data_IF_683964360413
#
_entry.id   IF_683964360413
#
_cell.length_a   1.000
_cell.length_b   1.000
_cell.length_c   1.000
_cell.angle_alpha   90.00
_cell.angle_beta   90.00
_cell.angle_gamma   90.00
#
_symmetry.space_group_name_H-M   'P 1'
#
loop_
_entity.id
_entity.type
_entity.pdbx_description
1 polymer ?
#
# COMPACT_ATOMS: atom_id res chain seq x y z
N UNK A 1 -29.89 -1.98 4.21
CA UNK A 1 -28.72 -2.13 4.82
C UNK A 1 -28.94 -1.91 5.97
N UNK A 2 -28.54 -1.63 7.31
CA UNK A 2 -28.07 -1.33 8.52
C UNK A 2 -26.33 -1.00 8.22
N UNK A 3 -25.54 0.31 7.82
CA UNK A 3 -24.12 0.30 7.73
C UNK A 3 -23.56 1.32 8.93
N UNK A 4 -24.79 1.23 10.14
CA UNK A 4 -24.41 1.79 11.35
C UNK A 4 -22.85 1.47 12.01
N UNK A 5 -22.86 0.28 12.14
CA UNK A 5 -21.80 -0.71 12.21
C UNK A 5 -20.41 -0.47 11.69
N UNK A 6 -20.33 0.04 10.53
CA UNK A 6 -19.21 0.08 9.15
C UNK A 6 -18.92 1.85 9.48
N UNK A 7 -19.62 2.49 10.01
CA UNK A 7 -19.47 3.82 10.45
C UNK A 7 -17.76 4.11 11.01
N UNK A 8 -16.33 4.41 10.78
CA UNK A 8 -15.24 4.45 11.19
C UNK A 8 -15.45 4.88 12.55
N UNK A 9 -16.22 6.00 13.06
CA UNK A 9 -16.31 6.79 14.03
C UNK A 9 -17.16 6.06 15.32
N UNK A 10 -17.64 4.62 14.88
CA UNK A 10 -18.50 4.16 15.91
C UNK A 10 -17.90 3.00 16.22
N UNK A 11 -17.51 3.14 17.70
CA UNK A 11 -17.18 1.60 18.33
C UNK A 11 -17.62 0.44 18.35
N UNK A 12 -16.99 -1.01 18.91
CA UNK A 12 -17.80 -1.90 19.21
C UNK A 12 -19.10 -2.23 19.61
N UNK A 13 -18.68 -1.26 20.91
CA UNK A 13 -19.49 -0.76 21.74
C UNK A 13 -20.96 -0.26 21.50
N UNK A 14 -20.35 0.30 19.96
CA UNK A 14 -21.23 1.13 19.75
C UNK A 14 -21.51 3.20 20.58
N UNK A 15 -20.65 3.03 20.85
CA UNK A 15 -20.38 4.52 21.12
C UNK A 15 -19.75 5.25 20.19
N UNK A 16 -19.93 6.73 20.35
CA UNK A 16 -19.23 7.74 19.49
C UNK A 16 -18.23 8.05 19.50
N UNK A 17 -17.49 8.23 18.53
CA UNK A 17 -15.69 8.63 18.93
C UNK A 17 -15.95 9.96 18.21
N UNK A 18 -15.37 11.03 18.94
CA UNK A 18 -15.86 12.37 18.62
C UNK A 18 -14.62 13.13 19.02
N UNK A 19 -13.59 12.81 19.24
CA UNK A 19 -12.20 13.05 19.50
C UNK A 19 -10.98 12.70 19.07
N UNK A 20 -9.78 12.45 18.64
CA UNK A 20 -8.48 12.06 18.01
C UNK A 20 -7.91 11.29 19.10
N UNK A 21 -8.16 11.86 20.70
CA UNK A 21 -7.67 10.42 21.67
C UNK A 21 -8.33 9.92 21.84
N UNK A 22 -9.72 9.41 21.56
CA UNK A 22 -10.39 8.41 21.67
C UNK A 22 -10.21 7.17 20.21
N UNK A 23 -9.98 8.23 19.22
CA UNK A 23 -9.78 7.64 17.92
C UNK A 23 -8.01 7.00 17.75
N UNK A 24 -6.86 7.32 18.19
CA UNK A 24 -6.17 6.62 18.59
C UNK A 24 -5.88 5.74 19.67
N UNK A 25 -6.32 6.25 20.57
CA UNK A 25 -6.38 5.06 21.74
C UNK A 25 -7.08 3.94 21.68
N UNK A 26 -8.07 3.93 21.03
CA UNK A 26 -9.43 2.87 21.12
C UNK A 26 -10.03 2.58 19.46
N UNK A 27 -10.77 3.66 19.05
CA UNK A 27 -11.43 3.23 17.69
C UNK A 27 -9.84 2.49 16.66
N UNK A 28 -9.04 3.23 16.23
CA UNK A 28 -8.31 2.70 15.33
C UNK A 28 -7.53 1.53 15.98
N UNK A 29 -7.57 0.84 17.40
CA UNK A 29 -7.01 -0.76 17.34
C UNK A 29 -8.13 -1.22 17.11
N UNK A 30 -8.91 -1.16 17.57
CA UNK A 30 -10.57 -1.89 16.91
C UNK A 30 -10.44 -2.43 15.37
N UNK A 31 -10.54 -1.45 14.52
CA UNK A 31 -10.46 -1.38 13.18
C UNK A 31 -9.26 -2.53 12.88
N UNK A 32 -8.07 -2.20 13.77
CA UNK A 32 -6.88 -2.79 13.05
C UNK A 32 -7.06 -4.22 13.39
N UNK A 33 -7.13 -4.63 14.57
CA UNK A 33 -7.84 -6.22 15.40
C UNK A 33 -8.92 -6.79 14.62
N UNK A 34 -9.72 -5.98 13.83
CA UNK A 34 -10.59 -6.50 13.11
C UNK A 34 -10.26 -6.90 11.96
N UNK A 35 -9.67 -5.76 10.90
CA UNK A 35 -8.67 -5.80 9.84
C UNK A 35 -7.88 -7.31 10.18
N UNK A 36 -7.08 -7.37 10.65
CA UNK A 36 -6.39 -8.74 11.12
C UNK A 36 -6.35 -9.65 11.96
N UNK A 37 -7.55 -10.01 12.08
CA UNK A 37 -8.12 -10.95 12.09
C UNK A 37 -9.33 -11.69 11.13
N UNK A 38 -9.66 -11.14 10.27
CA UNK A 38 -10.64 -11.28 9.03
C UNK A 38 -10.48 -10.58 7.77
N UNK A 39 -9.48 -10.25 7.96
CA UNK A 39 -9.08 -9.98 5.94
C UNK A 39 -7.75 -10.44 6.10
N UNK A 40 -6.75 -9.78 6.58
CA UNK A 40 -4.85 -9.63 6.12
C UNK A 40 -4.19 -10.58 7.09
N UNK A 41 -4.66 -10.96 7.99
CA UNK A 41 -4.39 -12.19 8.91
C UNK A 41 -3.55 -11.38 10.11
N UNK A 42 -3.00 -12.02 11.45
CA UNK A 42 -1.97 -11.16 12.43
C UNK A 42 -0.77 -11.73 12.05
N UNK A 43 0.20 -10.75 11.96
CA UNK A 43 1.40 -10.68 11.54
C UNK A 43 2.35 -10.23 12.76
N UNK A 44 4.05 -10.71 12.62
CA UNK A 44 4.35 -10.70 13.57
C UNK A 44 4.98 -8.66 13.25
N UNK A 45 4.72 -7.82 14.43
CA UNK A 45 5.24 -6.26 14.10
C UNK A 45 6.47 -6.05 14.90
N UNK A 46 7.23 -6.77 15.68
CA UNK A 46 8.71 -6.33 15.85
C UNK A 46 9.75 -6.61 14.63
N UNK A 47 10.75 -5.66 15.07
CA UNK A 47 11.85 -5.89 14.45
C UNK A 47 12.66 -7.21 14.70
N UNK A 48 13.15 -7.94 13.75
CA UNK A 48 14.03 -9.21 13.79
C UNK A 48 15.07 -8.72 14.53
N UNK A 49 15.78 -9.32 15.39
CA UNK A 49 16.27 -9.08 16.45
C UNK A 49 18.01 -9.23 15.73
N UNK A 50 18.33 -9.86 14.81
CA UNK A 50 19.51 -9.88 13.85
C UNK A 50 19.65 -9.69 12.36
N UNK A 51 18.27 -8.20 12.47
CA UNK A 51 18.27 -7.54 11.34
C UNK A 51 19.13 -6.95 10.86
N UNK A 52 20.06 -6.78 9.56
CA UNK A 52 21.13 -6.47 9.00
C UNK A 52 20.81 -6.02 7.40
N UNK A 53 21.85 -5.01 6.97
CA UNK A 53 21.84 -4.42 5.93
C UNK A 53 23.02 -4.64 5.02
N UNK A 54 22.75 -5.13 3.65
CA UNK A 54 24.37 -4.69 3.04
C UNK A 54 23.78 -4.12 1.71
N UNK A 55 24.83 -3.19 1.41
CA UNK A 55 24.74 -2.26 0.41
C UNK A 55 25.73 -3.55 -0.70
N UNK A 56 25.29 -3.95 -1.63
CA UNK A 56 26.07 -4.56 -2.09
C UNK A 56 26.65 -4.19 -3.62
N UNK A 57 25.88 -3.30 -4.17
CA UNK A 57 26.72 -2.43 -5.26
C UNK A 57 26.17 -0.77 -5.42
N UNK A 58 26.81 -0.08 -5.95
CA UNK A 58 26.58 1.21 -6.28
C UNK A 58 27.24 1.71 -7.56
N UNK A 59 25.90 2.17 -8.18
CA UNK A 59 26.44 2.21 -9.76
C UNK A 59 25.95 4.08 -10.22
N UNK A 60 26.68 4.80 -10.49
CA UNK A 60 26.59 6.48 -10.94
C UNK A 60 26.64 5.87 -11.94
N UNK A 61 25.92 6.83 -12.63
CA UNK A 61 24.86 7.55 -14.03
C UNK A 61 24.37 5.98 -14.86
N UNK A 62 23.79 5.56 -14.01
CA UNK A 62 23.24 4.06 -14.04
C UNK A 62 22.12 4.20 -15.39
N UNK A 63 22.89 3.36 -16.44
CA UNK A 63 22.09 3.47 -17.91
C UNK A 63 22.36 4.99 -18.44
N UNK A 64 23.70 5.78 -18.10
CA UNK A 64 23.48 7.21 -18.89
C UNK A 64 22.65 8.40 -18.11
N UNK A 65 21.91 7.49 -17.35
CA UNK A 65 21.04 8.65 -16.49
C UNK A 65 21.57 9.01 -15.30
N UNK A 66 20.81 10.56 -14.83
CA UNK A 66 21.85 10.78 -13.65
C UNK A 66 21.01 10.64 -12.58
N UNK A 67 21.63 9.14 -12.14
CA UNK A 67 20.66 8.19 -11.11
C UNK A 67 21.97 7.77 -10.62
N UNK A 68 22.29 7.55 -9.28
CA UNK A 68 22.76 6.64 -8.41
C UNK A 68 21.84 5.43 -7.91
N UNK A 69 22.11 4.24 -8.57
CA UNK A 69 21.66 3.01 -8.19
C UNK A 69 22.01 2.24 -7.05
N UNK A 70 21.81 1.92 -6.11
CA UNK A 70 22.07 0.92 -4.80
C UNK A 70 21.13 0.03 -4.80
N UNK A 71 21.86 -1.50 -4.89
CA UNK A 71 21.61 -2.63 -5.10
C UNK A 71 22.16 -3.10 -3.06
N UNK A 72 20.73 -3.31 -2.50
CA UNK A 72 20.81 -3.72 -1.05
C UNK A 72 20.18 -4.86 -0.93
N UNK A 73 20.55 -5.84 -0.20
CA UNK A 73 20.41 -7.01 0.88
C UNK A 73 19.51 -7.05 2.29
N UNK A 74 18.75 -6.91 2.44
CA UNK A 74 17.85 -7.11 4.05
C UNK A 74 18.44 -8.54 4.53
N UNK A 75 18.78 -8.87 5.66
CA UNK A 75 19.01 -10.37 6.43
C UNK A 75 18.16 -10.40 7.40
N UNK A 76 17.26 -11.29 7.88
CA UNK A 76 16.83 -11.58 9.18
C UNK A 76 16.90 -12.37 9.70
N UNK A 77 16.72 -13.56 10.41
CA UNK A 77 16.34 -15.31 10.63
C UNK A 77 17.00 -16.35 9.35
N UNK A 78 18.20 -16.08 8.72
CA UNK A 78 18.24 -16.83 7.78
C UNK A 78 17.64 -16.57 6.52
N UNK A 79 16.74 -15.27 6.61
CA UNK A 79 15.78 -14.75 5.24
C UNK A 79 16.70 -13.65 4.69
N UNK A 80 17.17 -13.30 3.20
CA UNK A 80 16.95 -12.22 2.70
C UNK A 80 16.52 -12.22 1.82
N UNK A 81 16.31 -10.68 1.24
CA UNK A 81 15.30 -10.44 0.30
C UNK A 81 16.08 -8.81 -0.33
N UNK A 82 16.51 -9.09 -1.17
CA UNK A 82 16.89 -7.72 -2.29
C UNK A 82 15.84 -6.76 -2.56
N UNK A 83 16.15 -5.45 -2.82
CA UNK A 83 16.06 -4.37 -3.36
C UNK A 83 16.92 -3.09 -3.85
N UNK A 84 16.17 -2.81 -5.03
CA UNK A 84 17.02 -1.36 -5.29
C UNK A 84 16.19 0.06 -5.28
N UNK A 85 17.23 0.71 -4.77
CA UNK A 85 17.34 2.37 -4.51
C UNK A 85 17.68 2.93 -5.54
N UNK A 86 17.01 3.71 -5.94
CA UNK A 86 17.61 5.13 -6.83
C UNK A 86 17.56 6.17 -6.54
N UNK A 87 18.77 7.04 -6.52
CA UNK A 87 18.64 8.27 -6.36
C UNK A 87 19.12 9.29 -7.18
N UNK A 88 18.40 10.83 -7.13
CA UNK A 88 19.32 11.30 -8.10
C UNK A 88 20.52 11.98 -7.84
N UNK A 89 21.58 12.10 -8.82
CA UNK A 89 22.82 12.06 -8.97
C UNK A 89 23.22 13.50 -8.05
N UNK A 90 22.51 14.14 -8.53
CA UNK A 90 22.82 15.64 -7.92
C UNK A 90 22.57 15.71 -6.79
N UNK A 91 21.94 15.41 -5.87
CA UNK A 91 21.84 14.93 -4.34
C UNK A 91 22.45 14.03 -3.76
N UNK A 92 23.11 13.21 -4.21
CA UNK A 92 23.68 12.01 -3.88
C UNK A 92 25.26 12.34 -2.93
N UNK A 93 24.90 11.98 -1.74
CA UNK A 93 26.01 12.45 -0.45
C UNK A 93 25.95 13.80 -0.94
N UNK A 94 24.96 14.37 -0.56
CA UNK A 94 24.94 16.07 -0.36
C UNK A 94 23.81 16.36 0.28
N UNK A 95 22.45 15.80 0.08
CA UNK A 95 21.25 16.15 0.42
C UNK A 95 20.26 15.01 0.60
N UNK A 96 19.57 14.43 1.73
CA UNK A 96 18.87 13.48 1.76
C UNK A 96 17.53 14.13 0.82
N UNK A 97 16.91 12.83 0.11
CA UNK A 97 15.96 13.07 -0.59
C UNK A 97 14.66 12.47 -0.43
N UNK A 98 13.60 12.89 -0.28
CA UNK A 98 11.93 11.90 -0.20
C UNK A 98 12.03 10.67 -1.02
N UNK A 99 11.34 9.76 -0.58
CA UNK A 99 11.78 8.57 -1.52
C UNK A 99 10.12 7.90 -1.91
N UNK A 100 10.20 7.53 -3.18
CA UNK A 100 8.61 7.05 -3.16
C UNK A 100 9.30 5.37 -2.92
N UNK A 101 8.63 4.25 -2.09
CA UNK A 101 8.80 2.86 -2.27
C UNK A 101 7.81 2.14 -3.09
N UNK A 102 7.97 1.67 -3.79
CA UNK A 102 6.98 1.27 -4.95
C UNK A 102 7.48 -0.38 -4.80
N UNK A 103 6.15 -0.91 -4.07
CA UNK A 103 5.73 -2.16 -4.30
C UNK A 103 5.75 -2.66 -6.00
N UNK A 104 6.21 -3.46 -6.49
CA UNK A 104 5.91 -4.84 -7.45
C UNK A 104 5.58 -5.57 -7.96
N UNK A 105 4.65 -6.27 -8.15
CA UNK A 105 4.03 -8.27 -8.24
C UNK A 105 4.79 -8.38 -9.34
N UNK A 106 4.86 -9.65 -9.54
CA UNK A 106 5.52 -10.72 -10.60
C UNK A 106 5.10 -10.02 -11.76
N UNK A 107 4.00 -9.96 -12.05
CA UNK A 107 3.56 -10.30 -13.65
C UNK A 107 3.93 -8.49 -14.19
N UNK A 108 4.21 -8.02 -13.55
CA UNK A 108 4.71 -6.42 -13.63
C UNK A 108 6.03 -6.15 -13.73
N UNK A 109 6.97 -6.74 -12.92
CA UNK A 109 8.10 -7.05 -12.96
C UNK A 109 8.65 -7.50 -14.61
N UNK A 110 8.25 -8.56 -14.43
CA UNK A 110 8.93 -9.32 -15.90
C UNK A 110 8.02 -8.84 -17.32
N UNK A 111 6.92 -7.55 -17.07
CA UNK A 111 6.33 -6.87 -18.20
C UNK A 111 7.30 -5.55 -18.93
N UNK A 112 7.67 -4.61 -17.19
CA UNK A 112 8.14 -3.42 -17.62
C UNK A 112 9.57 -3.08 -17.26
N UNK A 113 10.21 -4.38 -16.37
CA UNK A 113 11.26 -4.01 -15.87
C UNK A 113 12.10 -2.63 -15.59
N UNK A 114 11.40 -2.25 -14.74
CA UNK A 114 11.58 -0.94 -14.50
C UNK A 114 13.11 -0.30 -13.69
N UNK A 115 14.09 -1.40 -13.14
CA UNK A 115 14.87 -1.46 -12.99
C UNK A 115 15.93 -1.13 -13.90
N UNK A 116 15.77 -2.39 -14.91
CA UNK A 116 16.55 -2.18 -16.26
C UNK A 116 16.06 -0.80 -17.76
N UNK A 117 14.76 -0.48 -17.10
CA UNK A 117 14.19 0.67 -17.87
C UNK A 117 13.85 1.77 -17.37
N UNK A 118 14.13 2.40 -17.10
CA UNK A 118 14.24 3.89 -15.76
C UNK A 118 13.34 4.60 -16.44
N UNK A 119 12.60 4.83 -18.11
CA UNK A 119 11.94 5.78 -18.37
C UNK A 119 10.59 4.74 -18.89
N UNK A 120 10.34 3.69 -18.29
CA UNK A 120 9.20 2.75 -18.27
C UNK A 120 7.82 4.07 -18.15
N UNK A 121 7.01 3.48 -18.63
CA UNK A 121 6.02 4.72 -18.29
C UNK A 121 4.71 4.16 -17.13
N UNK A 122 5.16 2.84 -16.69
CA UNK A 122 4.61 2.28 -15.61
C UNK A 122 5.08 2.81 -14.54
N UNK A 123 6.44 2.46 -14.12
CA UNK A 123 7.26 3.26 -13.09
C UNK A 123 8.76 4.30 -14.26
N UNK A 124 8.14 5.63 -13.91
CA UNK A 124 9.04 6.17 -14.73
C UNK A 124 10.21 6.84 -14.30
N UNK A 125 11.30 6.35 -13.13
CA UNK A 125 12.00 5.89 -12.45
C UNK A 125 13.41 7.74 -12.68
N UNK A 126 13.59 7.91 -13.94
CA UNK A 126 14.07 9.17 -14.59
C UNK A 126 13.13 10.13 -14.05
N UNK A 127 12.02 10.12 -14.49
CA UNK A 127 11.22 11.43 -14.23
C UNK A 127 11.09 11.80 -13.09
N UNK A 128 10.96 10.48 -11.79
CA UNK A 128 10.92 10.56 -10.15
C UNK A 128 12.17 11.22 -10.18
N UNK A 129 12.73 10.80 -10.23
CA UNK A 129 14.29 11.30 -9.78
C UNK A 129 14.74 12.87 -10.17
N UNK A 130 14.36 13.20 -11.60
CA UNK A 130 14.27 14.63 -12.01
C UNK A 130 13.37 15.31 -10.84
N UNK A 131 12.45 15.22 -10.89
CA UNK A 131 11.49 16.10 -9.43
C UNK A 131 12.17 15.89 -8.30
N UNK A 132 13.43 15.02 -8.20
CA UNK A 132 14.50 15.45 -6.86
C UNK A 132 13.44 14.28 -5.53
N UNK A 133 12.85 13.06 -6.26
CA UNK A 133 12.58 12.08 -5.19
C UNK A 133 13.44 10.87 -5.44
N UNK A 134 13.78 10.54 -4.80
CA UNK A 134 14.49 8.88 -4.73
C UNK A 134 13.29 8.17 -5.22
N UNK A 135 13.71 6.58 -5.60
CA UNK A 135 12.09 5.58 -5.62
C UNK A 135 13.11 4.03 -5.16
N UNK A 136 12.49 3.57 -4.17
CA UNK A 136 12.77 2.07 -3.47
C UNK A 136 11.91 1.23 -4.69
N UNK A 137 12.47 0.13 -5.22
CA UNK A 137 11.52 -0.79 -5.67
C UNK A 137 11.76 -2.29 -5.19
N UNK A 138 10.56 -2.73 -5.00
CA UNK A 138 10.89 -3.79 -3.86
C UNK A 138 9.57 -4.83 -4.75
N UNK A 139 10.48 -5.72 -4.94
CA UNK A 139 9.60 -6.97 -5.59
C UNK A 139 8.81 -8.10 -4.83
N UNK A 140 7.92 -8.37 -4.94
CA UNK A 140 6.62 -9.08 -4.44
C UNK A 140 7.43 -10.56 -3.87
N UNK A 141 7.69 -10.98 -5.16
CA UNK A 141 8.71 -12.34 -5.14
C UNK A 141 9.60 -12.81 -4.29
N UNK A 142 10.48 -11.34 -3.96
CA UNK A 142 11.72 -11.70 -2.92
C UNK A 142 11.55 -11.44 -1.26
N UNK A 143 9.88 -11.22 -1.35
CA UNK A 143 9.87 -11.37 0.10
C UNK A 143 9.00 -12.58 0.07
N UNK A 144 7.53 -12.53 -0.79
CA UNK A 144 6.98 -14.15 -0.47
C UNK A 144 6.37 -14.60 -2.09
N UNK A 145 6.26 -15.95 -2.45
CA UNK A 145 5.75 -16.13 -3.32
C UNK A 145 4.55 -15.89 -3.82
N UNK A 146 3.86 -15.22 -5.15
CA UNK A 146 2.88 -15.05 -5.61
C UNK A 146 1.77 -16.29 -6.52
N UNK A 147 1.56 -17.34 -5.47
CA UNK A 147 1.26 -18.55 -6.33
C UNK A 147 -0.40 -18.28 -6.20
N UNK A 148 -1.35 -18.35 -7.30
CA UNK A 148 -2.81 -17.92 -6.68
C UNK A 148 -3.14 -19.36 -6.51
N UNK A 149 -2.65 -20.57 -6.72
CA UNK A 149 -2.93 -21.94 -6.37
C UNK A 149 -2.62 -22.96 -5.68
N UNK A 150 -1.61 -22.59 -5.19
CA UNK A 150 -0.73 -23.44 -4.30
C UNK A 150 -0.18 -22.78 -3.16
N UNK A 151 -0.71 -22.57 -2.07
CA UNK A 151 -0.14 -21.74 -0.66
C UNK A 151 1.10 -22.71 -0.22
N UNK A 152 2.16 -21.54 0.01
CA UNK A 152 3.45 -22.10 0.50
C UNK A 152 4.11 -21.21 1.11
N UNK A 153 3.50 -21.43 2.24
CA UNK A 153 4.20 -20.67 3.56
C UNK A 153 5.25 -21.28 4.10
N UNK A 154 5.97 -22.26 3.26
CA UNK A 154 7.34 -22.42 3.66
C UNK A 154 8.31 -22.10 2.86
N UNK A 155 8.13 -20.88 2.22
CA UNK A 155 9.02 -20.27 1.32
C UNK A 155 9.15 -18.63 2.06
N UNK A 156 10.01 -17.91 1.66
CA UNK A 156 9.93 -16.63 1.76
C UNK A 156 10.11 -16.17 3.30
N UNK A 157 9.68 -14.97 3.67
CA UNK A 157 9.76 -14.63 4.64
C UNK A 157 8.54 -15.48 5.93
N UNK A 158 7.43 -15.88 5.33
CA UNK A 158 6.85 -16.87 6.24
C UNK A 158 7.87 -18.16 6.60
N UNK A 159 8.40 -18.59 6.25
CA UNK A 159 9.46 -19.72 6.36
C UNK A 159 10.27 -19.30 7.52
N UNK A 160 11.31 -17.76 7.05
CA UNK A 160 12.00 -17.17 8.46
C UNK A 160 11.00 -17.19 9.54
N UNK A 161 9.91 -16.03 9.55
CA UNK A 161 9.20 -15.64 10.56
C UNK A 161 8.72 -16.78 11.83
N UNK A 162 7.73 -17.29 10.65
CA UNK A 162 6.81 -18.85 11.29
C UNK A 162 7.30 -19.98 10.62
N UNK A 163 8.39 -20.87 10.55
CA UNK A 163 9.05 -21.89 10.22
C UNK A 163 8.26 -23.15 10.46
N UNK A 164 7.34 -23.36 11.30
CA UNK A 164 6.27 -24.44 11.74
C UNK A 164 5.26 -24.25 11.33
N UNK A 165 4.33 -24.94 10.26
CA UNK A 165 3.36 -24.26 9.30
C UNK A 165 2.25 -25.25 9.88
N UNK A 166 2.54 -26.08 11.27
CA UNK A 166 1.68 -26.37 12.22
C UNK A 166 1.19 -25.42 12.85
N UNK A 167 1.63 -24.30 13.39
CA UNK A 167 1.17 -22.78 14.17
C UNK A 167 0.37 -22.14 13.40
N UNK A 168 0.02 -22.14 12.19
CA UNK A 168 -0.92 -21.86 11.04
C UNK A 168 -2.30 -22.17 11.97
N UNK A 169 -3.09 -21.13 11.55
CA UNK A 169 -4.34 -21.08 12.21
C UNK A 169 -5.32 -20.14 10.70
N UNK A 170 -6.47 -20.18 10.93
CA UNK A 170 -7.50 -18.85 10.23
C UNK A 170 -6.84 -17.94 10.48
N UNK A 171 -6.51 -17.27 11.54
CA UNK A 171 -5.46 -16.20 11.82
C UNK A 171 -4.66 -15.72 11.16
N UNK A 172 -3.60 -16.61 10.85
CA UNK A 172 -2.42 -16.41 10.79
C UNK A 172 -2.39 -15.42 9.12
N UNK A 173 -1.25 -14.83 8.54
CA UNK A 173 -0.73 -13.49 7.86
C UNK A 173 -0.67 -14.15 6.28
N UNK A 174 -1.49 -13.60 5.59
CA UNK A 174 -1.03 -13.71 4.01
C UNK A 174 -0.28 -13.40 3.40
N UNK A 175 -0.21 -13.74 2.07
CA UNK A 175 0.70 -12.67 1.46
C UNK A 175 0.93 -11.33 0.79
N UNK A 176 -0.51 -10.43 1.36
CA UNK A 176 -0.61 -9.15 1.18
C UNK A 176 -0.37 -8.81 2.56
N UNK A 177 0.03 -9.27 3.70
CA UNK A 177 0.74 -9.02 4.78
C UNK A 177 2.20 -8.99 4.93
N UNK A 178 2.87 -10.12 4.34
CA UNK A 178 4.18 -10.55 3.75
C UNK A 178 4.40 -9.43 3.21
N UNK A 179 4.16 -9.34 2.02
CA UNK A 179 4.68 -8.07 1.31
C UNK A 179 4.55 -6.84 2.01
N UNK A 180 3.28 -6.81 2.92
CA UNK A 180 3.73 -5.25 3.86
C UNK A 180 4.34 -4.95 4.73
N UNK A 181 4.91 -6.99 5.03
CA UNK A 181 5.77 -6.87 6.33
C UNK A 181 7.76 -6.42 5.38
N UNK A 182 7.66 -7.02 4.38
CA UNK A 182 8.86 -6.57 3.78
C UNK A 182 9.10 -5.03 3.36
N UNK A 183 8.16 -4.29 3.10
CA UNK A 183 8.16 -2.75 2.65
C UNK A 183 8.30 -2.38 4.09
N UNK A 184 8.38 -2.75 5.02
CA UNK A 184 8.46 -2.45 7.02
C UNK A 184 9.90 -2.41 6.77
N UNK A 185 10.66 -3.69 6.37
CA UNK A 185 11.69 -3.70 6.55
C UNK A 185 13.01 -3.15 5.59
N UNK A 186 12.29 -2.95 4.29
CA UNK A 186 12.78 -1.67 3.43
C UNK A 186 12.95 -0.40 4.45
N UNK A 187 11.52 0.01 5.05
CA UNK A 187 11.91 1.45 5.66
C UNK A 187 12.62 1.12 7.19
N UNK A 188 13.19 0.07 7.60
CA UNK A 188 13.92 0.12 8.39
C UNK A 188 15.36 0.41 7.93
N UNK A 189 15.99 -0.11 6.42
CA UNK A 189 16.95 0.38 6.13
C UNK A 189 16.99 1.74 5.71
N UNK A 190 15.97 2.42 5.26
CA UNK A 190 15.82 3.70 4.91
C UNK A 190 15.94 4.89 6.00
N UNK A 191 15.99 4.30 7.11
CA UNK A 191 16.14 4.81 8.18
C UNK A 191 17.28 5.40 8.82
N UNK A 192 18.57 4.42 8.07
CA UNK A 192 19.40 4.34 8.30
C UNK A 192 20.77 4.88 6.90
N UNK A 193 20.08 5.17 5.95
CA UNK A 193 20.81 5.49 4.41
C UNK A 193 20.78 6.87 5.00
N UNK A 194 22.11 7.72 4.48
CA UNK A 194 22.39 9.31 4.65
C UNK A 194 21.71 10.16 3.54
N UNK A 195 21.52 9.39 2.74
CA UNK A 195 20.88 10.18 1.57
C UNK A 195 19.25 10.06 1.06
N UNK A 196 19.09 9.44 2.12
CA UNK A 196 16.76 9.45 2.49
C UNK A 196 16.72 10.24 3.72
N UNK A 197 15.47 10.90 2.80
CA UNK A 197 14.77 11.83 4.00
C UNK A 197 14.00 10.78 4.56
N UNK A 198 14.50 10.30 5.59
CA UNK A 198 13.20 9.36 6.03
C UNK A 198 11.70 9.19 6.68
N UNK A 199 12.01 10.64 6.62
CA UNK A 199 10.45 10.78 7.25
C UNK A 199 10.01 11.48 6.44
N UNK A 200 9.90 11.03 5.20
CA UNK A 200 9.64 11.72 3.93
C UNK A 200 9.86 10.55 3.03
N UNK A 201 9.06 9.43 3.41
CA UNK A 201 8.59 7.96 2.81
C UNK A 201 7.38 7.73 2.05
N UNK A 202 6.80 7.66 0.59
CA UNK A 202 5.80 7.50 0.59
C UNK A 202 5.88 6.01 0.16
N UNK A 203 4.95 5.07 0.25
CA UNK A 203 4.67 3.90 -0.09
C UNK A 203 3.29 4.24 -1.07
N UNK A 204 3.72 2.87 -2.42
CA UNK A 204 3.20 2.90 -3.37
C UNK A 204 2.65 1.29 -3.91
N UNK A 205 1.82 1.36 -4.93
CA UNK A 205 1.32 -0.16 -5.46
C UNK A 205 0.24 0.03 -6.19
N UNK A 206 0.25 -1.01 -7.38
CA UNK A 206 -0.48 -1.63 -8.24
C UNK A 206 -1.32 -2.46 -8.04
N UNK A 207 -3.01 -3.07 -8.47
CA UNK A 207 -3.34 -4.19 -8.05
C UNK A 207 -3.06 -4.59 -6.42
N UNK A 208 -2.98 -5.76 -6.13
CA UNK A 208 -2.62 -6.90 -5.45
C UNK A 208 -1.04 -5.92 -4.41
N UNK A 209 -0.34 -5.15 -5.40
CA UNK A 209 0.66 -4.72 -4.40
C UNK A 209 0.30 -3.29 -3.78
N UNK A 210 -1.19 -2.49 -4.19
CA UNK A 210 -1.86 -1.53 -3.83
C UNK A 210 -2.43 -1.76 -2.51
N UNK A 211 -2.87 -3.08 -2.41
CA UNK A 211 -3.47 -3.94 -1.56
C UNK A 211 -2.40 -4.19 -0.22
N UNK A 212 -1.29 -4.38 -0.43
CA UNK A 212 -0.15 -4.00 0.13
C UNK A 212 0.14 -2.52 0.83
N UNK A 213 0.22 -2.05 -0.10
CA UNK A 213 1.13 -0.26 0.10
C UNK A 213 0.02 -0.13 0.97
N UNK A 214 -1.60 0.01 1.28
CA UNK A 214 -2.52 0.55 2.30
C UNK A 214 -2.05 -0.26 3.41
N UNK A 215 -2.06 -1.85 3.34
CA UNK A 215 -2.28 -2.60 4.37
C UNK A 215 -0.42 -2.49 5.40
N UNK A 216 0.08 -2.16 4.69
CA UNK A 216 1.79 -1.23 4.67
C UNK A 216 1.67 -0.29 5.88
N UNK A 217 1.23 1.23 5.12
CA UNK A 217 0.96 1.93 5.48
C UNK A 217 -0.26 2.36 7.06
N UNK A 218 -0.86 1.28 6.87
CA UNK A 218 -1.94 1.31 8.27
C UNK A 218 -1.35 0.42 9.63
N UNK A 219 -0.44 -0.01 9.23
CA UNK A 219 0.22 -0.91 10.21
C UNK A 219 1.50 -0.69 10.56
N UNK A 220 2.19 0.49 9.62
CA UNK A 220 3.71 1.33 9.74
C UNK A 220 3.50 2.75 9.92
N UNK A 221 3.47 3.17 10.82
CA UNK A 221 2.98 4.74 10.87
C UNK A 221 4.47 5.82 10.36
N UNK A 222 5.59 5.31 10.13
CA UNK A 222 6.08 5.90 8.94
C UNK A 222 6.48 5.97 8.22
N UNK A 223 5.28 5.54 7.04
CA UNK A 223 5.06 5.81 5.36
C UNK A 223 4.46 7.44 5.28
N UNK A 224 5.27 7.78 5.33
CA UNK A 224 3.99 9.80 5.25
C UNK A 224 3.41 9.58 4.49
N UNK A 225 2.85 9.17 3.18
CA UNK A 225 2.36 9.13 2.23
C UNK A 225 2.20 7.49 1.85
N UNK A 226 0.62 7.86 1.38
CA UNK A 226 0.22 5.72 0.80
C UNK A 226 -0.56 6.21 -1.08
N UNK A 227 -0.23 5.49 -2.14
CA UNK A 227 -0.35 5.32 -3.30
C UNK A 227 -1.18 4.25 -3.54
N UNK A 228 -2.45 4.03 -3.61
CA UNK A 228 -3.14 2.71 -3.91
C UNK A 228 -3.94 3.51 -5.50
N UNK A 229 -3.28 2.59 -6.73
CA UNK A 229 -3.55 2.11 -7.81
C UNK A 229 -4.16 1.20 -8.17
N UNK A 230 -5.33 1.05 -8.66
CA UNK A 230 -6.98 -0.19 -8.85
C UNK A 230 -6.24 -1.12 -8.55
N UNK A 231 -6.47 -0.83 -6.79
CA UNK A 231 -6.47 -2.28 -5.59
C UNK A 231 -7.36 -2.95 -5.45
N UNK A 232 -8.34 -2.54 -6.34
CA UNK A 232 -9.93 -3.51 -5.67
C UNK A 232 -10.36 -3.85 -4.48
N UNK A 233 -11.43 -5.07 -4.67
CA UNK A 233 -11.28 -5.57 -3.74
C UNK A 233 -10.54 -6.08 -2.72
N UNK A 234 -10.84 -5.86 -1.25
CA UNK A 234 -9.65 -5.79 -0.12
C UNK A 234 -8.66 -4.65 -0.04
N UNK A 235 -8.33 -3.86 -0.88
CA UNK A 235 -7.93 -2.80 -1.16
C UNK A 235 -8.46 -1.71 -0.73
N UNK A 236 -8.53 -0.74 -1.82
CA UNK A 236 -9.46 0.55 -1.81
C UNK A 236 -11.00 0.38 -1.63
N UNK A 237 -11.40 -0.54 -2.50
CA UNK A 237 -12.66 -0.71 -3.25
C UNK A 237 -13.51 -1.20 -1.88
N UNK A 238 -14.95 -0.75 -1.62
CA UNK A 238 -15.73 -1.09 -0.60
C UNK A 238 -16.80 -2.58 -1.14
N UNK A 239 -15.79 -3.61 -0.19
CA UNK A 239 -16.54 -4.41 -0.50
C UNK A 239 -17.75 -5.17 -0.28
N UNK A 240 -18.86 -4.20 0.27
CA UNK A 240 -20.37 -4.59 0.45
C UNK A 240 -20.58 -3.90 -1.01
N UNK A 241 -20.05 -3.47 -1.69
CA UNK A 241 -20.35 -2.44 -3.00
C UNK A 241 -21.91 -3.37 -3.73
N UNK A 242 -22.68 -2.71 -4.68
CA UNK A 242 -23.56 -3.21 -5.42
C UNK A 242 -23.49 -3.09 -7.26
N UNK A 243 -21.92 -2.74 -7.74
CA UNK A 243 -21.46 -2.28 -8.79
C UNK A 243 -20.90 -3.29 -9.69
N UNK A 244 -22.30 -3.91 -11.01
CA UNK A 244 -21.51 -4.81 -11.87
C UNK A 244 -20.34 -5.21 -12.01
N UNK A 245 -19.60 -6.48 -12.00
CA UNK A 245 -18.42 -6.59 -12.66
C UNK A 245 -17.52 -6.36 -11.74
N UNK A 246 -17.41 -6.33 -10.36
CA UNK A 246 -15.91 -5.95 -9.52
C UNK A 246 -15.66 -6.79 -9.10
N UNK A 247 -14.48 -6.81 -8.78
CA UNK A 247 -14.06 -8.20 -7.76
C UNK A 247 -14.63 -8.50 -6.19
N UNK A 248 -15.05 -9.67 -6.24
CA UNK A 248 -15.67 -10.13 -4.87
C UNK A 248 -14.65 -10.80 -4.06
N UNK A 249 -14.57 -11.20 -2.78
CA UNK A 249 -14.26 -11.86 -1.67
C UNK A 249 -13.97 -13.23 -2.56
N UNK A 250 -14.81 -13.51 -2.85
CA UNK A 250 -14.40 -15.28 -3.20
C UNK A 250 -13.63 -15.48 -4.88
N UNK A 251 -13.77 -14.23 -5.31
CA UNK A 251 -12.63 -14.23 -6.87
C UNK A 251 -11.05 -14.20 -6.29
N UNK A 252 -10.83 -13.77 -5.09
CA UNK A 252 -9.86 -13.29 -4.87
C UNK A 252 -8.80 -14.06 -3.54
N UNK A 253 -10.10 -14.90 -2.99
CA UNK A 253 -9.79 -15.91 -1.44
C UNK A 253 -9.39 -17.57 -1.91
N UNK A 254 -8.93 -17.56 -3.01
CA UNK A 254 -8.49 -18.66 -3.61
C UNK A 254 -6.95 -19.15 -3.93
N UNK A 255 -6.21 -17.33 -3.08
CA UNK A 255 -5.10 -17.59 -3.48
C UNK A 255 -4.45 -17.69 -1.73
N UNK A 256 -3.20 -16.97 -1.58
CA UNK A 256 -2.82 -16.82 -0.04
C UNK A 256 -2.72 -15.65 0.43
N UNK A 257 -3.56 -15.03 -0.17
CA UNK A 257 -2.90 -13.33 0.01
C UNK A 257 -3.42 -12.64 1.09
N UNK A 258 -4.82 -13.69 2.02
CA UNK A 258 -5.23 -13.24 3.01
C UNK A 258 -5.48 -14.28 4.22
N UNK A 259 -6.11 -14.14 5.39
CA UNK A 259 -6.16 -15.09 6.41
C UNK A 259 -7.48 -16.05 6.00
N UNK A 260 -7.41 -17.18 6.85
CA UNK A 260 -8.57 -18.19 6.08
C UNK A 260 -9.48 -18.00 6.62
N UNK A 261 -9.51 -16.83 8.01
CA UNK A 261 -11.43 -16.02 8.33
C UNK A 261 -12.00 -15.49 7.58
N UNK A 262 -10.92 -14.73 5.92
CA UNK A 262 -11.31 -14.18 5.48
C UNK A 262 -12.35 -15.50 4.38
N UNK A 263 -12.07 -16.71 3.87
CA UNK A 263 -13.04 -17.43 3.19
C UNK A 263 -14.42 -17.65 3.86
N UNK A 264 -14.94 -17.20 5.38
CA UNK A 264 -16.05 -16.97 5.87
C UNK A 264 -17.14 -16.13 5.16
N UNK A 265 -16.35 -14.94 4.47
CA UNK A 265 -17.64 -14.03 3.74
C UNK A 265 -17.50 -14.25 2.53
N UNK A 266 -16.87 -15.39 1.63
CA UNK A 266 -17.29 -15.91 0.22
C UNK A 266 -19.27 -15.91 0.35
N UNK A 267 -19.15 -14.59 -0.88
CA UNK A 267 -20.66 -14.50 -1.12
C UNK A 267 -21.64 -14.32 0.22
N UNK A 268 -21.18 -13.57 1.44
CA UNK A 268 -21.49 -13.03 2.77
C UNK A 268 -20.73 -11.78 3.00
N UNK A 269 -20.88 -11.30 2.03
CA UNK A 269 -19.93 -9.56 2.29
C UNK A 269 -20.62 -9.07 3.81
N UNK A 270 -21.90 -8.84 3.60
CA UNK A 270 -22.80 -8.18 4.25
C UNK A 270 -22.11 -8.24 5.85
N UNK A 271 -21.97 -10.08 6.41
CA UNK A 271 -21.62 -10.30 7.93
C UNK A 271 -20.06 -9.69 7.78
N UNK A 272 -19.19 -9.66 7.10
CA UNK A 272 -17.85 -8.86 7.37
C UNK A 272 -17.57 -7.81 8.88
N UNK A 273 -17.12 -8.05 9.56
CA UNK A 273 -17.64 -6.43 10.98
C UNK A 273 -16.76 -5.54 10.41
N UNK A 274 -16.02 -5.46 9.23
CA UNK A 274 -15.46 -4.38 8.67
C UNK A 274 -15.55 -4.34 7.20
N UNK A 275 -14.85 -3.01 6.48
CA UNK A 275 -14.38 -3.07 5.03
C UNK A 275 -13.55 -1.67 4.92
N UNK A 276 -13.14 -1.61 3.46
CA UNK A 276 -11.72 -1.11 2.97
C UNK A 276 -11.62 0.15 3.50
N UNK A 277 -12.57 1.11 3.78
CA UNK A 277 -13.04 2.68 4.51
C UNK A 277 -12.29 2.55 5.62
N UNK A 278 -12.44 1.60 6.26
CA UNK A 278 -11.94 1.73 7.85
C UNK A 278 -10.30 1.37 7.42
N UNK A 279 -10.03 0.53 6.77
CA UNK A 279 -8.53 0.60 6.19
C UNK A 279 -8.11 2.14 5.96
N UNK A 280 -8.54 2.38 4.67
CA UNK A 280 -8.33 4.08 4.80
C UNK A 280 -8.40 5.36 5.66
N UNK A 281 -9.64 4.62 6.67
CA UNK A 281 -9.36 5.56 7.75
C UNK A 281 -8.03 5.27 9.27
N UNK A 282 -7.41 4.27 8.96
CA UNK A 282 -6.75 3.86 9.44
C UNK A 282 -5.18 4.15 9.36
N UNK A 283 -4.99 4.69 7.72
CA UNK A 283 -4.10 5.62 7.79
C UNK A 283 -3.89 7.16 8.04
N UNK A 284 -5.43 7.47 8.53
CA UNK A 284 -5.13 9.17 8.89
C UNK A 284 -4.82 9.10 10.49
N UNK A 285 -3.38 10.36 10.29
CA UNK A 285 -3.71 11.75 9.38
C UNK A 285 -2.84 11.96 8.42
N UNK A 286 -2.42 10.78 7.70
CA UNK A 286 -1.23 10.95 6.91
C UNK A 286 -1.99 10.84 5.09
N UNK A 287 -1.45 11.28 4.55
CA UNK A 287 -2.19 11.93 3.40
C UNK A 287 -2.77 10.09 2.45
N UNK A 288 -3.15 10.29 2.08
CA UNK A 288 -3.76 8.84 1.24
C UNK A 288 -4.07 9.44 -0.63
N UNK A 289 -3.44 8.85 -1.24
CA UNK A 289 -3.72 8.80 -2.99
C UNK A 289 -4.53 7.45 -3.32
N UNK A 290 -5.98 7.68 -3.79
CA UNK A 290 -6.55 6.58 -4.53
C UNK A 290 -6.41 6.59 -5.63
N UNK A 291 -6.48 5.74 -6.70
CA UNK A 291 -6.55 5.80 -8.32
C UNK A 291 -6.82 4.50 -8.68
N UNK A 292 -8.16 5.02 -9.72
CA UNK A 292 -8.71 4.13 -10.71
C UNK A 292 -8.48 4.19 -11.79
N UNK A 293 -8.94 3.03 -13.11
CA UNK A 293 -9.15 3.52 -14.01
C UNK A 293 -10.80 2.98 -14.35
N UNK A 294 -11.09 4.02 -15.27
CA UNK A 294 -12.56 4.01 -16.12
C UNK A 294 -13.19 2.56 -16.27
N UNK A 295 -12.45 1.93 -17.08
CA UNK A 295 -12.78 0.33 -17.51
C UNK A 295 -12.20 -0.68 -16.59
N UNK A 296 -11.50 -0.38 -15.78
CA UNK A 296 -11.53 -1.27 -14.73
C UNK A 296 -12.49 -1.26 -13.96
N UNK A 297 -13.53 -2.22 -14.63
CA UNK A 297 -14.93 -2.43 -13.37
C UNK A 297 -14.13 -3.72 -12.26
N UNK A 298 -13.72 -4.30 -12.93
CA UNK A 298 -13.12 -5.29 -11.68
C UNK A 298 -12.40 -4.68 -10.70
N UNK A 299 -11.53 -3.70 -10.69
CA UNK A 299 -11.07 -3.02 -9.53
C UNK A 299 -12.31 -2.31 -8.92
N UNK A 300 -13.37 -2.15 -9.63
CA UNK A 300 -14.53 -1.22 -9.21
C UNK A 300 -14.33 0.91 -8.88
N UNK A 301 -14.01 1.14 -9.88
CA UNK A 301 -13.52 2.71 -9.66
C UNK A 301 -15.06 3.43 -8.75
N UNK A 302 -16.24 2.96 -8.98
CA UNK A 302 -17.14 3.69 -8.03
C UNK A 302 -16.59 3.14 -6.57
N UNK A 303 -16.59 1.98 -6.02
CA UNK A 303 -16.12 1.36 -4.96
C UNK A 303 -14.88 1.87 -4.12
N UNK A 304 -14.11 2.07 -4.95
CA UNK A 304 -12.54 2.46 -4.17
C UNK A 304 -13.17 4.29 -3.98
N UNK A 305 -13.56 5.12 -4.53
CA UNK A 305 -14.07 6.44 -4.90
C UNK A 305 -15.38 6.66 -3.64
N UNK A 306 -16.01 5.29 -3.38
CA UNK A 306 -17.12 5.28 -1.91
C UNK A 306 -16.25 5.57 -0.75
N UNK A 307 -14.87 4.61 -0.86
CA UNK A 307 -14.27 4.69 0.25
C UNK A 307 -13.22 5.58 0.32
N UNK A 308 -13.06 6.69 -0.35
CA UNK A 308 -12.41 7.57 0.01
C UNK A 308 -13.56 8.64 0.88
N UNK A 309 -15.10 8.71 0.73
CA UNK A 309 -15.46 9.65 1.00
C UNK A 309 -15.77 8.95 2.54
N UNK A 310 -16.27 7.67 2.09
CA UNK A 310 -16.73 7.09 4.18
C UNK A 310 -15.19 7.38 4.58
N UNK A 311 -14.04 7.64 4.79
CA UNK A 311 -12.83 7.63 5.05
C UNK A 311 -12.66 8.65 6.07
N UNK A 312 -13.27 9.68 5.06
CA UNK A 312 -13.07 11.61 5.34
C UNK A 312 -13.66 11.75 6.76
N UNK A 313 -14.38 11.31 7.34
CA UNK A 313 -14.76 11.77 9.06
C UNK A 313 -13.41 11.58 9.59
N UNK A 314 -12.85 10.57 9.69
CA UNK A 314 -11.94 10.82 10.56
C UNK A 314 -10.53 11.46 10.06
N UNK A 315 -10.58 11.74 8.68
CA UNK A 315 -9.60 13.20 8.61
C UNK A 315 -10.15 14.47 9.45
N UNK A 316 -11.11 14.60 9.13
CA UNK A 316 -11.90 15.68 9.85
C UNK A 316 -11.94 15.53 11.43
N UNK A 317 -11.91 14.73 11.78
CA UNK A 317 -11.70 14.79 13.41
C UNK A 317 -10.41 14.98 13.98
N UNK A 318 -9.36 14.89 13.13
CA UNK A 318 -7.86 15.61 13.28
C UNK A 318 -7.70 17.36 12.83
N UNK A 319 -8.74 17.58 12.35
CA UNK A 319 -9.08 19.16 11.49
C UNK A 319 -8.68 19.17 10.03
N UNK A 320 -8.23 18.03 9.35
CA UNK A 320 -7.70 18.38 8.62
C UNK A 320 -8.87 17.85 7.28
N UNK A 321 -8.85 18.59 6.38
CA UNK A 321 -10.31 18.30 5.07
C UNK A 321 -9.95 16.91 4.46
N UNK A 322 -10.73 16.01 4.49
CA UNK A 322 -11.08 14.68 4.07
C UNK A 322 -10.81 14.78 2.48
N UNK A 323 -11.32 13.78 2.10
CA UNK A 323 -11.70 13.88 0.36
C UNK A 323 -12.81 14.79 0.43
N UNK A 324 -12.27 15.64 -1.08
CA UNK A 324 -12.55 16.83 -1.14
C UNK A 324 -13.25 16.83 -2.75
N UNK A 325 -14.41 16.47 -3.64
CA UNK A 325 -15.02 16.37 -4.75
C UNK A 325 -16.65 17.31 -4.47
N UNK A 326 -16.31 18.51 -5.55
CA UNK A 326 -17.72 19.36 -5.84
C UNK A 326 -18.57 19.11 -7.10
N UNK A 327 -17.86 18.30 -7.84
CA UNK A 327 -18.64 17.43 -8.82
C UNK A 327 -19.59 16.79 -8.87
N UNK A 328 -20.64 16.20 -8.90
CA UNK A 328 -21.78 15.36 -9.29
C UNK A 328 -20.95 13.88 -9.64
N UNK A 329 -20.60 14.08 -10.74
CA UNK A 329 -19.86 13.30 -10.90
C UNK A 329 -18.18 13.69 -11.52
N UNK A 330 -17.38 11.96 -11.50
CA UNK A 330 -15.99 12.15 -11.65
C UNK A 330 -15.42 12.33 -13.11
N UNK A 331 -14.58 13.45 -13.19
CA UNK A 331 -14.30 13.97 -14.65
C UNK A 331 -12.89 12.86 -14.87
N UNK A 332 -12.93 12.29 -15.61
CA UNK A 332 -11.76 11.46 -16.14
C UNK A 332 -10.03 12.41 -16.42
N UNK A 333 -9.52 11.95 -15.69
CA UNK A 333 -8.28 12.98 -15.68
C UNK A 333 -7.79 14.08 -14.68
N UNK A 334 -9.37 14.53 -14.08
CA UNK A 334 -9.27 15.70 -13.46
C UNK A 334 -8.57 14.97 -11.92
N UNK A 335 -7.18 15.71 -10.92
CA UNK A 335 -7.34 15.48 -9.51
C UNK A 335 -7.86 15.66 -8.98
N UNK A 336 -8.79 14.85 -7.89
CA UNK A 336 -9.23 15.97 -6.73
C UNK A 336 -7.98 15.40 -6.07
N UNK A 337 -7.29 16.35 -5.45
CA UNK A 337 -6.38 16.09 -4.27
C UNK A 337 -6.41 17.49 -3.34
N UNK A 338 -7.16 18.38 -3.33
CA UNK A 338 -7.37 19.50 -2.55
C UNK A 338 -7.63 19.09 -0.96
N UNK A 339 -8.00 17.53 -0.72
CA UNK A 339 -8.21 17.20 0.52
C UNK A 339 -6.43 16.41 1.13
N UNK A 340 -7.15 16.10 2.14
CA UNK A 340 -6.18 15.11 2.84
C UNK A 340 -5.84 13.69 1.89
N UNK A 341 -6.88 13.27 0.98
CA UNK A 341 -6.95 11.98 0.72
C UNK A 341 -7.91 12.49 -0.78
N UNK A 342 -6.76 12.32 -1.60
CA UNK A 342 -6.98 12.87 -2.61
C UNK A 342 -7.33 11.29 -3.63
N UNK A 343 -7.85 11.26 -4.59
CA UNK A 343 -8.61 10.86 -5.94
C UNK A 343 -8.48 11.41 -7.21
N UNK A 344 -7.72 10.49 -8.51
CA UNK A 344 -8.72 10.26 -9.91
C UNK A 344 -9.01 9.26 -10.54
N UNK A 345 -9.34 9.52 -11.43
CA UNK A 345 -9.91 8.23 -12.26
C UNK A 345 -9.11 8.81 -13.93
N UNK A 346 -8.38 7.94 -14.23
CA UNK A 346 -7.89 7.76 -15.79
C UNK A 346 -8.31 6.71 -16.43
N UNK A 347 -8.13 7.12 -17.92
CA UNK A 347 -8.89 6.43 -18.75
C UNK A 347 -8.76 4.97 -18.95
N UNK A 348 -8.90 4.22 -19.56
CA UNK A 348 -8.62 3.01 -20.14
C UNK A 348 -8.82 1.92 -19.13
N UNK A 349 -7.97 0.40 -18.83
CA UNK A 349 -8.23 -0.73 -18.41
C UNK A 349 -6.94 -0.73 -17.34
N UNK A 350 -6.81 -1.72 -16.37
CA UNK A 350 -6.08 -1.73 -15.40
C UNK A 350 -4.82 -1.86 -15.44
N UNK A 351 -4.26 -0.16 -15.37
CA UNK A 351 -2.79 0.32 -15.97
C UNK A 351 -2.29 1.25 -14.86
N UNK A 352 -1.45 1.61 -14.94
CA UNK A 352 -0.50 2.79 -13.81
C UNK A 352 0.52 3.14 -15.06
N UNK A 353 0.56 4.71 -15.63
CA UNK A 353 0.68 5.73 -16.48
C UNK A 353 1.62 6.68 -16.39
N UNK A 354 2.73 7.21 -16.78
CA UNK A 354 3.59 8.06 -16.48
C UNK A 354 2.50 9.82 -15.77
N UNK A 355 1.37 9.48 -16.56
CA UNK A 355 0.64 11.08 -16.44
C UNK A 355 0.09 10.42 -14.72
N UNK A 356 -0.29 9.69 -14.24
CA UNK A 356 -0.58 9.06 -13.15
C UNK A 356 0.34 9.22 -12.35
N UNK A 357 1.69 9.33 -12.39
CA UNK A 357 2.84 9.12 -11.97
C UNK A 357 3.00 11.11 -11.56
N UNK A 358 2.75 11.70 -12.55
CA UNK A 358 2.92 13.31 -12.45
C UNK A 358 1.43 13.85 -11.59
N UNK A 359 0.55 13.52 -11.31
CA UNK A 359 0.06 13.73 -10.43
C UNK A 359 0.00 13.01 -8.82
N UNK A 360 0.64 12.08 -8.99
CA UNK A 360 1.05 11.52 -7.38
C UNK A 360 2.06 11.93 -6.88
N UNK A 361 2.82 13.05 -8.29
CA UNK A 361 4.20 13.80 -7.19
C UNK A 361 3.81 15.16 -6.85
N UNK A 362 2.70 15.59 -8.11
CA UNK A 362 1.90 16.88 -7.63
C UNK A 362 1.28 17.20 -6.47
N UNK A 363 0.68 15.87 -5.95
CA UNK A 363 -0.02 15.84 -4.60
C UNK A 363 1.40 15.87 -3.45
N UNK A 364 2.29 15.18 -3.78
CA UNK A 364 3.67 14.61 -2.63
C UNK A 364 4.27 15.66 -2.64
N UNK A 365 4.43 16.49 -3.63
CA UNK A 365 5.29 17.98 -3.23
C UNK A 365 4.46 18.72 -2.06
N UNK A 366 3.49 18.38 -1.83
CA UNK A 366 2.59 19.11 -0.76
C UNK A 366 3.04 18.50 0.73
N UNK A 367 3.63 17.54 0.73
CA UNK A 367 3.49 16.85 2.22
C UNK A 367 4.76 16.64 2.24
N UNK A 368 5.57 16.10 1.28
CA UNK A 368 7.01 15.55 1.06
C UNK A 368 7.75 16.72 0.86
N UNK A 369 8.06 18.05 0.48
CA UNK A 369 8.80 19.08 -0.04
C UNK A 369 8.33 20.22 0.86
#
# INVERSE_FOLDING_TARGET
MDYSRLDPLISISGEKIQNVYDWETYRREEIMVLLSNFIYGVRPMEKPHDLSFSVDRITEDYMSYPLVKKDITISFLGFSMPFTLFLPKECYKKTPVPVFLHVLNESHMQKVDPVNNPENYFLPIAEIAKRGYGCAVMSTLDVSPDWIHKPEFKKGVFAAVQPDASDRDNRSWGNVSGWAYGASRIMDYLETDIDVEHTKVAISGHSRAGKAALWASATDKRFALCISNDSGCSGAAFTRGDSEGVERIWNINISDWFCGNYHKFNEREEMLPCDQHMLLAAIAPRPLYVKSNEEDAWAGPDEELRSCKLASPVYELYGLPGFIMDDEKVEINKPYHEGTIAYHRAPGDHNLEEHDWKLFMDFADRYLK
#
